data_IF_809596474453
#
_entry.id   IF_809596474453
#
_cell.length_a   1.000
_cell.length_b   1.000
_cell.length_c   1.000
_cell.angle_alpha   90.00
_cell.angle_beta   90.00
_cell.angle_gamma   90.00
#
_symmetry.space_group_name_H-M   'P 1'
#
loop_
_entity.id
_entity.type
_entity.pdbx_description
1 polymer ?
#
# COMPACT_ATOMS: atom_id res chain seq x y z
N UNK A 1 9.38 6.72 0.88
CA UNK A 1 8.46 6.33 -0.71
C UNK A 1 7.83 7.08 -0.79
N UNK A 2 8.11 6.99 -2.33
CA UNK A 2 7.68 7.61 -3.66
C UNK A 2 6.59 6.73 -4.29
N UNK A 3 5.85 7.11 -4.86
CA UNK A 3 4.51 6.82 -5.48
C UNK A 3 4.04 7.18 -6.56
N UNK A 4 3.66 6.44 -7.44
CA UNK A 4 3.14 6.69 -9.15
C UNK A 4 1.39 6.80 -8.67
N UNK A 5 0.15 7.14 -8.56
CA UNK A 5 -0.91 6.55 -8.71
C UNK A 5 -1.47 7.16 -10.56
N UNK A 6 -3.07 6.25 -10.41
CA UNK A 6 -3.63 6.25 -11.81
C UNK A 6 -4.81 7.08 -11.15
N UNK A 7 -5.77 7.49 -11.77
CA UNK A 7 -7.45 8.15 -12.08
C UNK A 7 -7.13 8.54 -10.80
N UNK A 8 -6.69 9.93 -10.43
CA UNK A 8 -6.08 10.68 -9.16
C UNK A 8 -7.43 11.78 -9.52
N UNK A 9 -8.30 11.55 -8.02
CA UNK A 9 -8.41 13.11 -7.24
C UNK A 9 -7.81 13.66 -6.65
N UNK A 10 -7.45 14.79 -7.14
CA UNK A 10 -6.45 15.90 -6.25
C UNK A 10 -7.73 16.67 -5.55
N UNK A 11 -7.58 16.90 -4.56
CA UNK A 11 -8.51 18.23 -3.41
C UNK A 11 -7.28 19.15 -3.54
N UNK A 12 -7.91 20.81 -3.15
CA UNK A 12 -7.04 21.46 -2.29
C UNK A 12 -6.43 21.41 -1.21
N UNK A 13 -6.10 22.19 -0.78
CA UNK A 13 -6.08 22.22 0.88
C UNK A 13 -7.25 22.87 1.78
N UNK A 14 -7.74 23.52 1.08
CA UNK A 14 -9.03 24.32 1.75
C UNK A 14 -10.23 23.62 1.18
N UNK A 15 -10.24 22.43 0.35
CA UNK A 15 -11.08 21.82 0.34
C UNK A 15 -12.20 22.32 -0.75
N UNK A 16 -12.07 23.05 -1.49
CA UNK A 16 -12.79 24.46 -2.40
C UNK A 16 -12.76 23.57 -4.02
N UNK A 17 -11.42 23.42 -4.00
CA UNK A 17 -11.01 22.90 -5.96
C UNK A 17 -10.51 21.57 -5.76
N UNK A 18 -11.12 20.77 -7.23
CA UNK A 18 -11.04 19.41 -7.36
C UNK A 18 -10.36 19.53 -8.99
N UNK A 19 -9.06 17.92 -9.12
CA UNK A 19 -8.84 18.01 -10.13
C UNK A 19 -8.86 16.33 -10.45
N UNK A 20 -8.98 15.94 -11.79
CA UNK A 20 -9.01 14.63 -12.23
C UNK A 20 -7.90 14.48 -13.18
N UNK A 21 -6.67 14.02 -12.43
CA UNK A 21 -5.72 13.81 -13.54
C UNK A 21 -5.49 12.21 -13.55
N UNK A 22 -4.87 11.72 -14.80
CA UNK A 22 -4.75 10.41 -15.22
C UNK A 22 -3.84 10.02 -14.46
N UNK A 23 -2.84 10.45 -14.33
CA UNK A 23 -1.98 9.83 -13.40
C UNK A 23 -0.88 11.08 -12.68
N UNK A 24 -0.87 10.71 -11.28
CA UNK A 24 0.11 11.50 -10.83
C UNK A 24 1.64 10.43 -10.41
N UNK A 25 2.97 11.65 -9.85
CA UNK A 25 3.89 11.36 -9.14
C UNK A 25 4.24 12.07 -8.14
N UNK A 26 3.95 11.20 -6.69
CA UNK A 26 4.38 11.95 -5.07
C UNK A 26 5.81 11.50 -4.84
N UNK A 27 6.48 12.70 -4.58
CA UNK A 27 7.66 12.80 -3.58
C UNK A 27 6.72 11.74 -2.12
N UNK A 28 7.77 10.84 -1.81
CA UNK A 28 7.67 10.55 -0.91
C UNK A 28 8.12 11.05 0.53
N UNK A 29 9.07 11.86 0.13
CA UNK A 29 9.48 13.00 1.45
C UNK A 29 8.07 14.09 2.03
N UNK A 30 7.15 14.13 1.16
CA UNK A 30 5.96 15.34 0.97
C UNK A 30 4.57 14.60 1.74
N UNK A 31 4.74 12.89 2.13
CA UNK A 31 3.59 12.29 2.44
C UNK A 31 3.46 12.19 4.29
N UNK A 32 2.28 12.80 4.58
CA UNK A 32 2.16 12.74 5.45
C UNK A 32 1.23 11.17 6.60
N UNK A 33 0.57 11.03 5.70
CA UNK A 33 0.09 9.67 6.39
C UNK A 33 -0.56 9.05 5.08
N UNK A 34 -0.72 8.12 4.95
CA UNK A 34 -1.77 6.86 3.68
C UNK A 34 -2.73 6.41 4.22
N UNK A 35 -3.99 6.01 3.67
CA UNK A 35 -5.51 5.41 3.89
C UNK A 35 -5.49 4.30 2.78
N UNK A 36 -5.71 3.24 3.61
CA UNK A 36 -5.99 2.21 2.84
C UNK A 36 -7.33 1.61 3.00
N UNK A 37 -7.68 0.77 2.38
CA UNK A 37 -9.45 0.38 2.94
C UNK A 37 -8.69 -0.68 3.77
N UNK A 38 -9.95 -1.57 5.30
CA UNK A 38 -9.37 -2.28 5.76
C UNK A 38 -9.36 -3.96 5.50
N UNK A 39 -9.78 -3.66 4.36
CA UNK A 39 -10.05 -4.77 3.81
C UNK A 39 -8.76 -5.92 3.35
N UNK A 40 -7.96 -4.23 2.69
CA UNK A 40 -6.27 -4.63 2.64
C UNK A 40 -5.25 -5.46 3.79
N UNK A 41 -6.07 -4.69 4.42
CA UNK A 41 -5.04 -4.40 5.99
C UNK A 41 -5.35 -6.28 6.50
N UNK A 42 -6.04 -6.58 5.95
CA UNK A 42 -6.42 -8.04 6.63
C UNK A 42 -6.24 -9.37 5.54
N UNK A 43 -6.47 -8.65 4.21
CA UNK A 43 -5.44 -9.64 3.51
C UNK A 43 -3.68 -9.89 3.65
N UNK A 44 -3.26 -8.65 3.84
CA UNK A 44 -1.54 -8.56 3.76
C UNK A 44 -1.51 -9.48 5.10
N UNK A 45 -2.43 -9.32 6.34
CA UNK A 45 -1.81 -10.43 7.73
C UNK A 45 -1.96 -11.78 7.54
N UNK A 46 -2.94 -12.13 6.37
CA UNK A 46 -3.40 -13.37 6.08
C UNK A 46 -2.01 -13.73 5.45
N UNK A 47 -1.42 -13.47 4.48
CA UNK A 47 -0.49 -13.48 3.19
C UNK A 47 0.82 -13.62 4.20
N UNK A 48 0.97 -12.50 5.19
CA UNK A 48 2.30 -12.89 5.82
C UNK A 48 2.46 -14.07 7.27
N UNK A 49 1.16 -14.49 7.48
CA UNK A 49 0.94 -15.69 7.86
C UNK A 49 1.46 -17.25 7.42
N UNK A 50 0.72 -17.06 5.99
CA UNK A 50 1.10 -18.38 4.79
C UNK A 50 2.64 -17.87 4.49
N UNK A 51 3.14 -16.92 4.63
CA UNK A 51 4.75 -16.76 4.14
C UNK A 51 5.59 -17.15 5.41
N UNK A 52 5.10 -17.55 6.35
CA UNK A 52 6.01 -17.71 7.31
C UNK A 52 5.77 -19.26 7.55
N UNK A 53 4.54 -19.52 7.56
CA UNK A 53 4.01 -21.11 7.16
C UNK A 53 4.99 -22.06 6.74
N UNK A 54 5.32 -21.12 4.91
CA UNK A 54 5.65 -21.90 3.96
C UNK A 54 7.49 -21.70 4.18
N UNK A 55 8.00 -20.81 5.12
CA UNK A 55 9.18 -20.88 5.33
C UNK A 55 9.32 -22.04 6.83
N UNK A 56 8.77 -22.59 7.40
CA UNK A 56 8.51 -23.00 9.07
C UNK A 56 8.89 -24.45 8.34
N UNK A 57 8.63 -24.78 7.08
CA UNK A 57 8.39 -26.36 6.38
C UNK A 57 9.73 -26.88 5.93
N UNK A 58 10.80 -25.62 5.77
CA UNK A 58 12.02 -26.38 5.09
C UNK A 58 13.38 -27.01 5.61
N UNK A 59 13.44 -27.25 6.57
CA UNK A 59 14.60 -27.96 7.24
C UNK A 59 14.17 -28.82 8.61
N UNK A 60 13.11 -29.98 8.02
CA UNK A 60 13.31 -31.24 9.10
C UNK A 60 13.14 -32.53 8.01
N UNK A 61 14.66 -32.80 7.44
CA UNK A 61 14.85 -33.89 7.17
C UNK A 61 16.54 -33.32 5.92
N UNK A 62 17.17 -33.42 6.76
CA UNK A 62 18.75 -34.02 6.27
C UNK A 62 19.25 -34.46 7.58
N UNK A 63 19.01 -35.77 7.64
CA UNK A 63 19.87 -36.97 7.80
C UNK A 63 20.95 -37.48 7.25
#
# INVERSE_FOLDING_TARGET
>A
MNLTLREVIQTSPEGDRFWRLPECYIRGNTIKYLRVPDEIIEMVKEDAIRQRQAASGGNRGRK
#
